data_IF_899640749866
#
_entry.id   IF_899640749866
#
_cell.length_a   1.000
_cell.length_b   1.000
_cell.length_c   1.000
_cell.angle_alpha   90.00
_cell.angle_beta   90.00
_cell.angle_gamma   90.00
#
_symmetry.space_group_name_H-M   'P 1'
#
loop_
_entity.id
_entity.type
_entity.pdbx_description
1 polymer ?
#
# COMPACT_ATOMS: atom_id res chain seq x y z
N UNK A 1 -0.73 1.08 -16.41
CA UNK A 1 -0.43 1.66 -15.04
C UNK A 1 -0.44 0.01 -13.37
N UNK A 2 0.37 -0.08 -12.83
CA UNK A 2 0.74 -1.34 -12.04
C UNK A 2 1.24 -0.61 -10.54
N UNK A 3 0.42 -0.32 -9.83
CA UNK A 3 0.46 0.31 -8.04
C UNK A 3 1.86 -0.58 -8.09
N UNK A 4 2.19 1.11 -6.93
CA UNK A 4 3.72 0.10 -5.97
C UNK A 4 3.23 0.20 -4.46
N UNK A 5 2.31 -0.07 -3.93
CA UNK A 5 2.45 0.41 -2.41
C UNK A 5 3.18 -1.36 -2.15
N UNK A 6 3.26 -2.07 -2.65
CA UNK A 6 3.98 -3.53 -1.91
C UNK A 6 5.52 -3.65 -2.57
N UNK A 7 6.15 -3.53 -1.64
CA UNK A 7 7.67 -3.07 -2.04
C UNK A 7 8.17 -4.89 -2.21
N UNK A 8 7.77 -5.63 -2.51
CA UNK A 8 7.92 -7.03 -2.76
C UNK A 8 7.58 -7.03 -4.13
N UNK A 9 6.67 -6.57 -4.81
CA UNK A 9 6.16 -6.26 -5.77
C UNK A 9 7.12 -5.26 -6.45
N UNK A 10 7.65 -4.27 -6.04
CA UNK A 10 8.61 -3.08 -6.57
C UNK A 10 10.03 -3.55 -6.86
N UNK A 11 10.47 -4.11 -5.49
CA UNK A 11 12.13 -5.24 -5.24
C UNK A 11 11.81 -6.38 -6.79
N UNK A 12 11.00 -6.91 -6.87
CA UNK A 12 10.77 -8.02 -7.89
C UNK A 12 10.92 -7.25 -9.56
N UNK A 13 10.17 -6.19 -9.52
CA UNK A 13 10.47 -5.45 -11.00
C UNK A 13 11.44 -4.74 -11.62
N UNK A 14 12.41 -4.17 -10.40
CA UNK A 14 13.68 -3.55 -10.12
C UNK A 14 14.55 -4.58 -10.53
N UNK A 15 14.44 -5.61 -9.58
CA UNK A 15 15.65 -6.69 -9.74
C UNK A 15 15.40 -7.41 -11.35
N UNK A 16 14.06 -7.54 -11.30
CA UNK A 16 14.31 -9.15 -12.32
C UNK A 16 13.21 -8.37 -13.84
N UNK A 17 12.53 -7.47 -13.70
CA UNK A 17 12.33 -6.85 -15.51
C UNK A 17 12.83 -4.99 -15.42
N UNK A 18 13.21 -4.67 -14.85
CA UNK A 18 13.99 -3.62 -15.19
C UNK A 18 13.24 -2.41 -15.86
N UNK A 19 13.63 -1.74 -16.94
CA UNK A 19 13.46 -0.96 -18.06
C UNK A 19 12.06 -1.34 -18.43
N UNK A 20 11.80 -2.67 -19.07
CA UNK A 20 10.37 -3.35 -19.62
C UNK A 20 9.37 -3.14 -18.59
N UNK A 21 9.25 -3.24 -17.21
CA UNK A 21 8.57 -2.61 -16.42
C UNK A 21 7.97 -1.75 -15.49
N UNK A 22 9.39 -0.90 -15.36
CA UNK A 22 9.41 0.39 -14.18
C UNK A 22 8.93 1.24 -14.72
N UNK A 23 8.30 1.46 -16.43
CA UNK A 23 7.64 2.92 -16.49
C UNK A 23 6.20 2.86 -16.53
N UNK A 24 5.86 1.21 -16.10
CA UNK A 24 4.09 1.14 -15.84
C UNK A 24 4.14 0.94 -14.47
N UNK A 25 5.03 1.16 -13.27
CA UNK A 25 4.62 1.34 -12.01
C UNK A 25 4.44 2.94 -12.09
N UNK A 26 3.60 2.74 -10.75
CA UNK A 26 3.10 4.55 -10.75
C UNK A 26 3.80 4.86 -9.65
N UNK A 27 3.86 5.98 -9.61
CA UNK A 27 5.18 6.58 -8.82
C UNK A 27 5.13 7.09 -7.60
N UNK A 28 3.93 6.99 -7.19
CA UNK A 28 3.04 7.15 -5.82
C UNK A 28 3.47 6.58 -4.63
N UNK A 29 4.20 7.04 -3.92
CA UNK A 29 4.78 6.55 -2.34
C UNK A 29 3.64 5.93 -1.96
N UNK A 30 4.38 4.49 -0.97
CA UNK A 30 3.32 3.95 -0.29
C UNK A 30 2.59 4.72 1.24
N UNK A 31 1.33 4.89 1.44
CA UNK A 31 1.02 5.29 2.62
C UNK A 31 1.77 5.53 3.75
N UNK A 32 2.66 4.53 4.37
CA UNK A 32 3.57 4.42 5.07
C UNK A 32 4.86 5.69 4.44
N UNK A 33 5.02 5.69 3.18
CA UNK A 33 5.69 6.83 3.20
C UNK A 33 5.40 7.99 3.46
N UNK A 34 3.96 8.21 2.95
CA UNK A 34 3.60 9.72 2.99
C UNK A 34 3.05 10.14 3.91
N UNK A 35 2.75 8.67 5.12
CA UNK A 35 2.48 9.30 6.33
C UNK A 35 3.59 9.56 7.11
N UNK A 36 4.87 9.29 6.30
CA UNK A 36 6.47 9.97 7.08
C UNK A 36 6.66 10.90 6.93
N UNK A 37 6.56 11.55 5.75
CA UNK A 37 6.52 12.63 5.30
C UNK A 37 5.50 13.77 5.69
N UNK A 38 4.48 13.58 6.13
CA UNK A 38 3.52 14.07 7.04
C UNK A 38 3.57 14.42 8.41
N UNK A 39 4.19 13.35 8.93
CA UNK A 39 4.55 13.05 10.85
C UNK A 39 5.99 13.99 10.44
N UNK A 40 7.03 13.96 9.56
CA UNK A 40 8.24 14.67 9.81
C UNK A 40 8.03 16.27 9.60
N UNK A 41 7.53 16.34 8.71
CA UNK A 41 7.03 17.90 8.33
C UNK A 41 6.55 18.59 9.48
N UNK A 42 5.14 17.82 8.97
CA UNK A 42 3.89 19.05 10.02
C UNK A 42 4.41 18.62 11.51
N UNK A 43 4.49 17.69 11.97
CA UNK A 43 4.68 17.43 13.71
C UNK A 43 6.07 18.46 13.50
N UNK A 44 7.00 18.52 12.92
CA UNK A 44 8.23 18.93 13.39
C UNK A 44 8.12 20.81 13.26
N UNK A 45 7.17 21.19 12.65
CA UNK A 45 7.00 22.61 12.28
C UNK A 45 5.76 22.60 14.07
N UNK A 46 4.95 21.93 13.71
CA UNK A 46 4.24 21.87 15.26
C UNK A 46 4.60 21.98 16.48
N UNK A 47 5.87 21.44 16.84
CA UNK A 47 6.69 20.98 17.90
C UNK A 47 7.79 22.05 17.68
N UNK A 48 7.83 22.70 17.16
CA UNK A 48 9.36 23.42 17.00
C UNK A 48 10.51 22.96 17.30
N UNK A 49 10.53 21.81 16.64
CA UNK A 49 12.13 20.73 16.34
C UNK A 49 12.37 20.25 15.17
N UNK A 50 13.63 19.93 14.57
CA UNK A 50 14.01 19.52 13.92
C UNK A 50 13.58 18.04 13.88
N UNK A 51 12.85 17.68 12.29
CA UNK A 51 12.46 16.63 11.78
C UNK A 51 13.94 14.97 12.14
N UNK A 52 14.86 15.19 12.48
CA UNK A 52 15.70 14.71 12.61
C UNK A 52 15.61 14.10 14.30
N UNK A 53 15.03 14.85 15.11
CA UNK A 53 14.95 14.79 16.63
C UNK A 53 13.09 13.86 16.88
N UNK A 54 12.57 13.17 15.27
CA UNK A 54 11.29 12.63 15.65
C UNK A 54 11.73 11.32 15.21
N UNK A 55 11.28 10.38 15.95
CA UNK A 55 11.36 9.37 15.66
C UNK A 55 10.82 8.39 15.12
N UNK A 56 10.36 8.08 14.16
CA UNK A 56 8.73 7.34 13.66
C UNK A 56 8.69 6.28 13.18
N UNK A 57 7.93 5.15 14.01
CA UNK A 57 8.27 3.83 14.24
C UNK A 57 6.39 3.64 13.19
N UNK A 58 6.78 2.71 12.27
CA UNK A 58 5.05 2.12 11.96
C UNK A 58 5.06 0.56 12.30
N UNK A 59 3.75 0.34 12.00
CA UNK A 59 3.28 -1.03 12.77
C UNK A 59 2.60 -1.73 10.84
N UNK A 60 3.29 -2.66 10.27
CA UNK A 60 2.83 -3.36 9.13
C UNK A 60 2.85 -4.67 9.23
N UNK A 61 2.12 -5.24 8.72
CA UNK A 61 1.69 -6.86 8.48
C UNK A 61 2.63 -7.61 7.97
N UNK A 62 3.97 -6.63 6.92
CA UNK A 62 4.97 -7.12 5.49
C UNK A 62 6.39 -6.64 6.01
N UNK A 63 7.09 -7.67 5.57
CA UNK A 63 9.09 -7.60 6.11
C UNK A 63 9.48 -6.71 5.00
N UNK A 64 9.20 -6.75 3.85
CA UNK A 64 9.29 -5.92 2.66
C UNK A 64 9.12 -4.29 3.05
N UNK A 65 8.37 -3.66 4.60
CA UNK A 65 7.94 -2.75 4.80
C UNK A 65 9.12 -2.10 5.47
N UNK A 66 9.75 -2.93 5.81
CA UNK A 66 11.48 -2.54 6.25
C UNK A 66 12.41 -2.28 5.22
N UNK A 67 12.14 -3.03 4.25
CA UNK A 67 12.77 -2.80 2.79
C UNK A 67 12.77 -0.96 2.60
N UNK A 68 11.08 -1.35 2.22
CA UNK A 68 10.74 0.04 2.10
C UNK A 68 11.15 1.35 2.51
N UNK A 69 10.96 1.37 3.70
CA UNK A 69 11.81 2.19 4.55
C UNK A 69 13.17 2.61 4.64
N UNK A 70 14.32 1.47 4.73
CA UNK A 70 15.43 1.62 4.30
C UNK A 70 15.85 2.04 3.18
N UNK A 71 15.19 2.31 1.94
CA UNK A 71 15.54 2.75 0.68
C UNK A 71 15.91 4.21 0.83
N UNK A 72 17.29 4.49 0.35
CA UNK A 72 17.76 5.89 -0.17
C UNK A 72 17.16 6.82 -0.58
N UNK A 73 16.01 6.63 -1.34
CA UNK A 73 15.26 7.37 -2.07
C UNK A 73 14.09 7.92 -0.72
N UNK A 74 14.30 7.57 0.12
CA UNK A 74 13.10 8.00 1.06
C UNK A 74 13.96 8.62 2.50
N UNK A 75 15.38 8.87 1.86
CA UNK A 75 16.11 10.07 3.13
C UNK A 75 16.51 11.56 2.53
N UNK A 76 15.39 12.29 3.21
CA UNK A 76 15.71 13.53 3.16
C UNK A 76 16.96 14.13 3.71
N UNK A 77 17.95 14.47 2.54
CA UNK A 77 18.66 14.90 2.88
C UNK A 77 18.85 16.47 3.54
N UNK A 78 17.92 17.27 3.16
CA UNK A 78 17.60 18.68 3.66
C UNK A 78 17.06 18.89 5.71
N UNK A 79 16.50 17.65 5.53
CA UNK A 79 15.78 17.41 7.21
C UNK A 79 17.18 16.91 7.96
N UNK A 80 17.98 15.90 7.38
CA UNK A 80 19.14 14.83 7.48
C UNK A 80 18.34 13.47 8.43
N UNK A 81 16.97 13.30 7.64
CA UNK A 81 16.38 12.45 8.56
C UNK A 81 15.73 11.15 7.43
N UNK A 82 15.11 10.21 7.80
CA UNK A 82 14.47 9.49 6.86
C UNK A 82 12.74 9.41 6.86
N UNK A 83 12.14 9.21 6.28
CA UNK A 83 10.40 9.26 6.14
C UNK A 83 9.60 8.74 7.19
N UNK A 84 10.53 7.43 7.56
CA UNK A 84 10.24 5.96 8.61
C UNK A 84 11.52 5.36 8.79
N UNK A 85 11.75 5.59 10.24
CA UNK A 85 12.99 4.86 11.11
C UNK A 85 12.88 3.85 11.17
N UNK A 86 11.87 3.56 11.85
CA UNK A 86 11.29 2.06 12.18
C UNK A 86 10.28 1.10 11.67
N UNK A 87 10.38 -0.13 10.92
CA UNK A 87 9.04 -0.84 11.16
C UNK A 87 9.38 -1.68 11.53
N UNK A 88 7.99 -1.91 12.89
CA UNK A 88 7.85 -3.41 13.74
C UNK A 88 6.96 -3.63 12.77
N UNK A 89 6.80 -5.34 12.55
CA UNK A 89 5.88 -6.12 12.10
C UNK A 89 5.00 -6.75 13.42
N UNK A 90 3.75 -7.13 12.78
CA UNK A 90 2.61 -7.71 14.18
C UNK A 90 3.46 -8.43 14.84
N UNK A 91 4.35 -9.81 13.93
CA UNK A 91 4.64 -10.35 15.04
C UNK A 91 5.73 -10.44 15.60
N UNK A 92 6.61 -9.13 15.21
CA UNK A 92 7.84 -8.65 16.51
C UNK A 92 6.45 -7.55 17.33
N UNK A 93 5.21 -6.99 16.97
CA UNK A 93 5.01 -6.77 18.69
C UNK A 93 4.07 -8.08 19.40
N UNK A 94 3.67 -9.14 19.13
CA UNK A 94 3.37 -10.00 19.77
C UNK A 94 4.49 -10.57 20.69
N UNK A 95 5.66 -10.70 19.98
CA UNK A 95 7.27 -11.00 20.49
C UNK A 95 7.59 -10.31 22.14
N UNK A 96 7.32 -8.55 21.78
CA UNK A 96 7.41 -8.05 22.68
C UNK A 96 6.56 -8.19 23.48
N UNK A 97 5.12 -8.30 23.51
CA UNK A 97 4.29 -8.83 24.49
C UNK A 97 4.71 -9.73 25.03
N UNK A 98 5.23 -11.29 24.70
CA UNK A 98 5.21 -12.10 25.04
C UNK A 98 6.50 -11.73 25.96
N UNK A 99 7.68 -11.64 26.25
CA UNK A 99 8.41 -10.98 26.55
C UNK A 99 8.40 -10.34 27.86
N UNK A 100 7.30 -9.44 28.12
CA UNK A 100 6.99 -8.54 28.88
C UNK A 100 6.01 -9.37 29.80
N UNK A 101 5.66 -10.62 28.99
CA UNK A 101 4.65 -11.75 30.03
C UNK A 101 3.05 -10.84 30.03
N UNK A 102 2.96 -10.08 28.78
CA UNK A 102 1.05 -9.07 29.05
C UNK A 102 0.71 -9.75 27.82
N UNK A 103 -0.66 -9.40 27.68
CA UNK A 103 -1.49 -9.27 26.53
C UNK A 103 -2.30 -7.82 26.28
N UNK A 104 -2.38 -7.81 25.01
CA UNK A 104 -3.36 -6.74 24.73
C UNK A 104 -4.32 -6.14 25.64
N UNK A 105 -5.22 -6.84 26.11
CA UNK A 105 -6.20 -7.32 26.75
C UNK A 105 -6.05 -6.42 28.30
N UNK A 106 -4.92 -6.74 28.81
CA UNK A 106 -4.34 -6.31 30.20
C UNK A 106 -4.22 -4.49 30.33
N UNK A 107 -4.23 -3.64 28.99
CA UNK A 107 -4.15 -2.13 29.06
C UNK A 107 -5.27 -1.60 28.79
N UNK A 108 -5.40 -0.54 29.72
CA UNK A 108 -6.15 0.17 29.81
C UNK A 108 -6.61 1.15 28.04
N UNK A 109 -7.54 0.93 27.74
CA UNK A 109 -8.02 1.76 26.36
C UNK A 109 -7.17 3.11 26.26
N UNK A 110 -7.21 3.82 25.57
CA UNK A 110 -6.14 4.79 25.37
C UNK A 110 -6.57 5.33 23.79
N UNK A 111 -6.91 6.92 23.86
CA UNK A 111 -6.97 7.68 22.80
C UNK A 111 -5.81 7.82 22.23
N UNK A 112 -6.12 7.58 20.70
CA UNK A 112 -4.86 7.86 19.93
C UNK A 112 -4.71 9.44 19.64
N UNK A 113 -3.72 9.70 19.13
CA UNK A 113 -3.16 11.22 18.92
C UNK A 113 -3.45 11.37 17.96
N UNK A 114 -4.27 12.75 17.82
CA UNK A 114 -4.44 13.21 16.20
C UNK A 114 -3.96 14.73 16.12
N UNK A 115 -2.49 14.67 15.45
CA UNK A 115 -1.97 15.83 14.88
C UNK A 115 -2.55 17.11 13.99
N UNK A 116 -3.28 16.33 13.27
CA UNK A 116 -3.81 16.57 11.59
C UNK A 116 -4.75 17.82 11.94
N UNK A 117 -5.36 18.02 12.89
CA UNK A 117 -6.55 19.28 12.46
C UNK A 117 -6.79 19.18 14.22
N UNK A 118 -7.75 20.92 14.84
CA UNK A 118 -8.20 20.71 15.67
C UNK A 118 -9.37 20.23 16.47
N UNK A 119 -10.10 19.56 15.34
CA UNK A 119 -11.54 18.86 15.40
C UNK A 119 -10.86 17.30 15.01
N UNK A 120 -10.90 16.45 16.06
CA UNK A 120 -10.56 15.05 16.29
C UNK A 120 -11.91 14.23 15.82
N UNK A 121 -11.86 13.27 14.97
CA UNK A 121 -12.93 11.92 13.97
C UNK A 121 -13.14 11.13 15.41
N UNK A 122 -14.26 11.22 15.56
CA UNK A 122 -15.02 9.94 16.31
C UNK A 122 -14.61 8.95 16.29
N UNK A 123 -13.99 7.96 15.01
CA UNK A 123 -13.60 7.00 15.08
C UNK A 123 -11.92 7.49 14.33
N UNK A 124 -11.21 5.97 14.93
CA UNK A 124 -9.51 6.35 14.23
C UNK A 124 -9.19 5.10 13.61
N UNK A 125 -9.62 4.36 13.48
CA UNK A 125 -9.31 2.99 12.58
C UNK A 125 -10.50 2.77 11.56
N UNK A 126 -10.01 2.49 10.18
CA UNK A 126 -10.84 3.10 8.75
C UNK A 126 -10.47 1.66 8.09
N UNK A 127 -11.00 1.30 7.30
CA UNK A 127 -11.15 0.41 6.04
C UNK A 127 -11.15 1.75 4.93
N UNK A 128 -10.50 1.49 3.73
CA UNK A 128 -10.27 2.15 2.60
C UNK A 128 -11.73 2.20 1.69
N UNK A 129 -11.73 1.27 1.37
CA UNK A 129 -12.37 0.23 0.17
C UNK A 129 -12.41 -1.15 1.04
N UNK A 130 -13.43 -2.01 0.41
CA UNK A 130 -13.44 -3.24 0.71
C UNK A 130 -12.57 -4.36 0.53
N UNK A 131 -11.20 -4.09 -0.91
CA UNK A 131 -10.35 -4.79 -1.17
C UNK A 131 -9.07 -4.93 -0.11
N UNK A 132 -8.82 -6.16 0.22
CA UNK A 132 -7.95 -6.28 1.68
C UNK A 132 -6.38 -5.89 1.81
N UNK A 133 -6.06 -5.15 0.53
CA UNK A 133 -4.93 -4.77 0.25
C UNK A 133 -5.15 -3.24 0.43
N UNK A 134 -5.96 -2.77 0.97
CA UNK A 134 -6.12 -1.23 1.63
C UNK A 134 -6.83 -0.10 0.52
N UNK A 135 -7.51 -1.13 -0.30
CA UNK A 135 -8.52 -0.58 -1.08
C UNK A 135 -8.44 0.29 -2.67
N UNK A 136 -7.29 0.15 -2.91
CA UNK A 136 -6.57 1.18 -3.49
C UNK A 136 -7.42 1.03 -5.30
N UNK A 137 -7.03 -0.28 -5.65
CA UNK A 137 -7.79 -0.59 -7.13
C UNK A 137 -8.96 -0.39 -6.92
N UNK A 138 -9.99 -0.43 -5.93
CA UNK A 138 -11.64 0.11 -5.79
C UNK A 138 -11.99 1.65 -6.10
N UNK A 139 -10.97 2.17 -5.15
CA UNK A 139 -11.03 3.57 -4.77
C UNK A 139 -10.76 4.37 -6.40
N UNK A 140 -9.78 3.93 -7.09
CA UNK A 140 -8.93 4.37 -7.99
C UNK A 140 -9.91 4.24 -9.33
N UNK A 141 -10.68 3.24 -9.18
CA UNK A 141 -11.62 2.64 -10.25
C UNK A 141 -12.88 3.04 -10.04
N UNK A 142 -13.46 3.64 -9.40
CA UNK A 142 -14.61 4.68 -8.59
C UNK A 142 -14.37 6.28 -8.96
N UNK A 143 -13.15 6.26 -8.82
CA UNK A 143 -11.98 7.62 -9.03
C UNK A 143 -12.09 7.90 -10.49
N UNK A 144 -11.57 7.18 -11.44
CA UNK A 144 -11.81 7.05 -12.82
C UNK A 144 -12.84 6.97 -13.51
N UNK A 145 -13.87 6.21 -12.96
CA UNK A 145 -14.90 6.02 -13.58
C UNK A 145 -16.06 7.27 -13.66
N UNK A 146 -15.93 7.97 -12.44
CA UNK A 146 -16.30 9.54 -12.13
C UNK A 146 -15.78 10.56 -12.72
N UNK A 147 -14.71 10.50 -12.80
CA UNK A 147 -13.64 11.63 -13.35
C UNK A 147 -13.45 11.43 -15.00
N UNK A 148 -13.64 10.48 -15.32
CA UNK A 148 -13.14 10.26 -17.27
C UNK A 148 -14.49 10.20 -17.63
N UNK A 149 -15.17 9.50 -17.00
CA UNK A 149 -16.51 8.66 -17.56
C UNK A 149 -18.06 9.73 -17.11
N UNK A 150 -18.13 10.11 -16.60
CA UNK A 150 -19.25 10.61 -15.82
C UNK A 150 -19.80 9.89 -15.55
N UNK A 151 -19.38 8.70 -14.67
CA UNK A 151 -19.76 6.80 -13.92
C UNK A 151 -20.05 7.34 -12.83
N UNK A 152 -21.01 7.08 -12.07
CA UNK A 152 -20.77 6.78 -10.64
C UNK A 152 -21.20 5.34 -10.03
N UNK A 153 -20.02 4.44 -10.02
CA UNK A 153 -20.10 3.62 -9.64
C UNK A 153 -20.86 3.02 -8.13
N UNK A 154 -21.85 1.98 -8.14
CA UNK A 154 -22.17 1.68 -7.22
C UNK A 154 -20.93 1.39 -5.92
N UNK A 155 -21.81 1.66 -4.68
CA UNK A 155 -20.53 1.58 -3.25
C UNK A 155 -20.15 0.08 -3.54
N UNK A 156 -20.73 -0.83 -3.89
CA UNK A 156 -20.27 -1.99 -3.60
C UNK A 156 -19.79 -2.75 -5.29
N UNK A 157 -18.90 -2.41 -5.22
CA UNK A 157 -17.90 -3.30 -6.62
C UNK A 157 -18.04 -4.99 -6.89
N UNK A 158 -18.47 -5.42 -7.77
CA UNK A 158 -18.42 -6.58 -8.30
C UNK A 158 -17.29 -7.03 -8.92
N UNK A 159 -15.91 -7.56 -8.15
CA UNK A 159 -14.88 -8.03 -8.71
C UNK A 159 -14.81 -9.66 -9.21
N UNK A 160 -15.04 -9.65 -10.47
CA UNK A 160 -14.65 -11.18 -11.16
C UNK A 160 -13.54 -11.49 -10.70
N UNK A 161 -14.10 -13.26 -10.29
CA UNK A 161 -12.74 -13.81 -10.39
C UNK A 161 -12.32 -14.75 -11.67
N UNK A 162 -11.19 -14.52 -11.75
CA UNK A 162 -10.28 -14.84 -12.82
C UNK A 162 -10.17 -16.54 -12.41
N UNK A 163 -8.30 -16.65 -12.64
CA UNK A 163 -8.19 -18.25 -12.42
C UNK A 163 -8.29 -18.57 -10.93
N UNK A 164 -8.26 -17.69 -10.13
CA UNK A 164 -8.23 -18.42 -8.37
C UNK A 164 -8.82 -16.57 -8.03
N UNK A 165 -9.00 -16.56 -6.36
CA UNK A 165 -9.67 -15.65 -5.75
C UNK A 165 -8.53 -14.32 -5.57
N UNK A 166 -7.10 -14.69 -6.05
CA UNK A 166 -6.22 -13.71 -6.08
C UNK A 166 -5.37 -13.41 -7.44
N UNK A 167 -6.54 -13.74 -8.20
CA UNK A 167 -6.37 -12.92 -9.29
C UNK A 167 -7.99 -12.38 -9.61
N UNK A 168 -8.77 -11.55 -10.01
CA UNK A 168 -9.67 -10.55 -10.15
C UNK A 168 -9.67 -9.56 -10.84
N UNK A 169 -10.63 -9.54 -11.43
CA UNK A 169 -10.75 -8.01 -12.59
C UNK A 169 -12.18 -7.51 -12.60
N UNK A 170 -12.37 -6.43 -12.72
CA UNK A 170 -14.12 -5.46 -12.72
C UNK A 170 -13.51 -4.73 -14.38
N UNK A 171 -14.63 -4.60 -15.07
CA UNK A 171 -14.94 -3.85 -16.21
C UNK A 171 -16.31 -2.63 -15.86
N UNK A 172 -15.85 -1.57 -16.42
CA UNK A 172 -17.10 -0.62 -16.41
C UNK A 172 -16.81 -0.82 -18.04
N UNK A 173 -18.97 -0.68 -18.54
CA UNK A 173 -19.07 -0.93 -19.92
C UNK A 173 -19.61 0.59 -19.72
N UNK A 174 -19.48 1.39 -21.00
CA UNK A 174 -20.30 2.32 -21.76
C UNK A 174 -21.08 2.50 -22.83
N UNK A 175 -22.12 2.38 -23.37
CA UNK A 175 -22.97 2.13 -24.44
C UNK A 175 -22.51 0.79 -24.79
N UNK A 176 -22.53 -0.45 -24.22
CA UNK A 176 -22.02 -1.51 -24.47
C UNK A 176 -20.30 -2.00 -24.48
N UNK A 177 -19.47 -0.53 -24.90
CA UNK A 177 -18.40 -1.42 -25.04
C UNK A 177 -17.38 -0.85 -23.73
N UNK A 178 -16.35 -1.62 -23.44
CA UNK A 178 -15.35 -1.58 -21.55
C UNK A 178 -14.53 -0.23 -21.90
N UNK A 179 -14.59 0.72 -21.16
CA UNK A 179 -14.13 1.94 -20.89
C UNK A 179 -13.09 1.66 -20.04
N UNK A 180 -13.82 0.61 -19.08
CA UNK A 180 -12.59 0.65 -17.93
C UNK A 180 -12.35 -0.30 -17.49
N UNK A 181 -10.85 -1.10 -17.79
CA UNK A 181 -10.64 -2.48 -17.11
C UNK A 181 -9.16 -2.69 -16.30
N UNK A 182 -9.84 -2.77 -15.16
CA UNK A 182 -8.47 -3.13 -13.94
C UNK A 182 -8.77 -4.63 -13.15
N UNK A 183 -7.43 -5.03 -12.83
CA UNK A 183 -7.32 -6.01 -12.01
C UNK A 183 -6.31 -5.94 -10.80
N UNK A 184 -6.94 -7.16 -10.16
CA UNK A 184 -6.12 -7.41 -9.00
C UNK A 184 -4.90 -8.60 -9.02
N UNK A 185 -4.13 -8.46 -8.55
CA UNK A 185 -3.25 -9.82 -8.71
C UNK A 185 -2.33 -9.82 -7.71
N UNK A 186 -2.67 -10.67 -6.91
CA UNK A 186 -2.06 -11.16 -5.42
C UNK A 186 -1.13 -12.42 -5.64
N UNK A 187 0.02 -12.66 -5.54
CA UNK A 187 0.79 -13.60 -5.44
C UNK A 187 1.63 -13.85 -6.32
N UNK A 188 3.10 -13.85 -5.96
CA UNK A 188 4.50 -13.96 -7.47
C UNK A 188 3.47 -15.18 -8.20
N UNK A 189 2.90 -15.98 -8.17
CA UNK A 189 2.62 -16.87 -8.95
C UNK A 189 1.63 -15.92 -10.07
N UNK A 190 0.61 -15.21 -9.93
CA UNK A 190 -0.36 -14.14 -10.55
C UNK A 190 0.67 -14.02 -11.66
N UNK A 191 1.38 -12.91 -10.53
CA UNK A 191 2.23 -11.91 -11.00
C UNK A 191 2.94 -12.18 -12.26
N UNK A 192 4.17 -13.38 -12.02
CA UNK A 192 4.60 -13.82 -12.56
C UNK A 192 3.61 -14.01 -14.18
N UNK A 193 2.87 -14.81 -14.20
CA UNK A 193 1.99 -15.22 -15.48
C UNK A 193 1.67 -14.04 -15.78
N UNK A 194 1.06 -13.06 -15.10
CA UNK A 194 0.89 -11.71 -15.94
C UNK A 194 1.44 -10.98 -16.70
N UNK A 195 3.08 -11.05 -15.91
CA UNK A 195 4.28 -10.16 -16.77
C UNK A 195 4.84 -11.12 -17.46
N UNK A 196 4.85 -12.52 -17.53
CA UNK A 196 4.91 -12.86 -19.22
C UNK A 196 3.91 -12.85 -20.08
N UNK A 197 2.94 -13.10 -19.74
CA UNK A 197 1.77 -12.63 -20.93
C UNK A 197 1.86 -10.90 -21.48
N UNK A 198 2.67 -9.71 -20.38
CA UNK A 198 2.70 -8.46 -21.05
C UNK A 198 3.79 -8.49 -22.03
N UNK A 199 5.10 -9.31 -21.44
CA UNK A 199 5.80 -9.46 -22.45
C UNK A 199 6.04 -10.07 -24.09
N UNK A 200 4.47 -10.81 -24.13
CA UNK A 200 4.25 -11.67 -25.03
C UNK A 200 2.97 -10.85 -26.02
N UNK A 201 3.18 -9.87 -25.55
CA UNK A 201 1.37 -9.22 -25.96
C UNK A 201 0.37 -9.62 -25.89
N UNK A 202 0.05 -10.99 -24.69
CA UNK A 202 -0.66 -11.36 -24.79
C UNK A 202 -1.88 -10.87 -23.18
N UNK A 203 -1.54 -9.88 -22.84
CA UNK A 203 -2.12 -9.36 -21.88
C UNK A 203 -3.12 -8.58 -22.45
N UNK A 204 -4.56 -9.21 -21.62
CA UNK A 204 -6.04 -8.43 -21.99
C UNK A 204 -5.58 -7.09 -21.47
N UNK A 205 -6.30 -5.57 -22.13
CA UNK A 205 -6.22 -4.49 -22.05
C UNK A 205 -6.69 -4.06 -20.60
N UNK A 206 -5.92 -3.98 -19.91
CA UNK A 206 -5.75 -3.99 -18.10
C UNK A 206 -5.28 -2.45 -18.15
N UNK A 207 -6.09 -1.11 -17.95
CA UNK A 207 -5.80 0.20 -17.47
C UNK A 207 -5.01 0.36 -16.53
N UNK A 208 -5.17 -0.47 -15.19
CA UNK A 208 -4.58 -0.53 -14.28
C UNK A 208 -4.46 -1.92 -13.34
N UNK A 209 -3.72 -2.26 -12.63
CA UNK A 209 -3.41 -3.23 -12.18
C UNK A 209 -2.68 -3.32 -10.32
N UNK A 210 -3.30 -3.62 -9.98
CA UNK A 210 -2.80 -3.33 -8.50
C UNK A 210 -2.19 -5.17 -8.17
N UNK A 211 -1.14 -5.15 -7.58
CA UNK A 211 0.14 -5.91 -7.52
C UNK A 211 0.39 -6.26 -5.97
N UNK A 212 0.04 -7.43 -5.70
CA UNK A 212 0.78 -7.63 -3.85
C UNK A 212 1.40 -8.85 -4.39
N UNK A 213 2.50 -9.16 -3.62
CA UNK A 213 3.26 -10.20 -3.41
C UNK A 213 2.93 -10.72 -2.74
N UNK A 214 1.64 -11.54 -1.86
CA UNK A 214 1.51 -12.34 -0.86
C UNK A 214 0.04 -12.35 -1.21
N UNK A 215 -0.28 -13.83 -1.19
CA UNK A 215 -1.36 -14.26 -1.39
C UNK A 215 -2.60 -13.65 -0.33
N UNK A 216 -3.77 -13.43 -0.72
CA UNK A 216 -4.97 -12.68 -0.13
C UNK A 216 -4.17 -11.28 0.09
N UNK A 217 -3.21 -10.87 -0.06
CA UNK A 217 -2.65 -9.56 -0.07
C UNK A 217 -2.21 -9.00 1.01
N UNK A 218 -1.99 -7.92 1.96
CA UNK A 218 -2.01 -7.06 3.19
C UNK A 218 -2.30 -8.36 4.33
N UNK A 219 -3.26 -8.45 4.13
CA UNK A 219 -3.68 -8.85 5.50
C UNK A 219 -3.41 -10.35 5.81
N UNK A 220 -2.61 -11.19 4.80
CA UNK A 220 -1.81 -12.69 4.73
C UNK A 220 -0.31 -12.39 4.38
N UNK A 221 0.00 -11.12 5.03
CA UNK A 221 1.18 -10.70 5.03
C UNK A 221 2.26 -11.30 5.85
N UNK A 222 3.25 -11.59 4.81
CA UNK A 222 4.47 -12.38 5.48
C UNK A 222 5.00 -12.18 6.94
N UNK A 223 4.57 -11.19 8.00
CA UNK A 223 5.19 -10.78 9.07
C UNK A 223 3.59 -10.46 9.40
N UNK A 224 2.25 -11.35 9.47
CA UNK A 224 1.48 -11.58 10.28
C UNK A 224 1.43 -12.66 11.18
N UNK A 225 0.87 -11.56 12.69
CA UNK A 225 0.11 -13.12 13.62
C UNK A 225 -0.02 -14.35 12.75
N UNK A 226 0.89 -15.45 13.39
CA UNK A 226 0.80 -16.49 12.38
C UNK A 226 -0.93 -17.38 13.37
N UNK A 227 -1.32 -18.48 12.65
CA UNK A 227 -2.16 -19.28 13.36
C UNK A 227 -2.14 -19.52 14.83
N UNK A 228 -3.26 -19.80 15.62
CA UNK A 228 -2.94 -20.59 16.85
C UNK A 228 -3.24 -22.52 16.70
N UNK A 229 -2.04 -23.08 17.37
CA UNK A 229 -2.26 -24.45 17.13
C UNK A 229 -3.90 -25.06 17.31
N UNK A 230 -3.85 -25.62 16.07
CA UNK A 230 -5.19 -26.14 15.67
C UNK A 230 -5.67 -25.46 14.77
N UNK A 231 -5.32 -24.37 14.41
CA UNK A 231 -6.67 -23.36 13.83
C UNK A 231 -5.09 -23.21 11.63
N UNK A 232 -6.28 -23.44 10.88
CA UNK A 232 -5.62 -22.99 9.39
C UNK A 232 -5.72 -21.61 9.14
N UNK A 233 -4.59 -21.18 8.12
CA UNK A 233 -4.05 -20.26 7.88
C UNK A 233 -5.37 -19.45 7.09
N UNK A 234 -6.22 -20.57 6.44
CA UNK A 234 -6.86 -19.94 5.38
C UNK A 234 -8.69 -19.23 6.63
N UNK A 235 -8.26 -19.95 8.00
CA UNK A 235 -9.48 -19.91 9.15
C UNK A 235 -9.22 -18.30 9.15
N UNK A 236 -7.47 -18.45 9.78
CA UNK A 236 -7.27 -16.69 10.18
C UNK A 236 -7.28 -15.48 9.24
N UNK A 237 -7.33 -15.93 8.06
CA UNK A 237 -7.43 -15.08 6.99
C UNK A 237 -8.29 -14.41 6.82
N UNK A 238 -9.80 -15.46 6.74
CA UNK A 238 -11.11 -15.35 6.87
C UNK A 238 -11.52 -14.55 7.76
N UNK A 239 -11.01 -14.51 9.03
CA UNK A 239 -11.40 -13.78 10.22
C UNK A 239 -11.08 -12.28 10.30
N UNK A 240 -9.77 -12.30 9.68
CA UNK A 240 -9.27 -10.95 9.42
C UNK A 240 -9.87 -10.47 8.38
N UNK A 241 -10.38 -10.76 7.33
CA UNK A 241 -11.27 -10.42 6.03
C UNK A 241 -12.69 -9.38 6.56
N UNK A 242 -13.23 -10.49 7.83
CA UNK A 242 -15.01 -10.30 7.99
C UNK A 242 -14.49 -8.71 9.07
N UNK A 243 -13.18 -8.72 9.98
CA UNK A 243 -13.01 -7.98 11.14
C UNK A 243 -12.47 -6.35 9.95
N UNK A 244 -12.08 -6.43 9.12
CA UNK A 244 -11.40 -5.59 7.72
C UNK A 244 -13.09 -4.81 7.35
N UNK A 245 -13.69 -5.76 6.61
CA UNK A 245 -15.11 -5.40 6.36
C UNK A 245 -16.40 -4.96 7.52
N UNK A 246 -15.88 -5.08 8.87
CA UNK A 246 -16.74 -4.35 9.58
C UNK A 246 -16.28 -3.29 9.95
N UNK A 247 -15.07 -2.84 9.49
CA UNK A 247 -14.45 -1.45 9.76
C UNK A 247 -15.73 -0.37 9.09
N UNK A 248 -15.62 0.88 9.48
CA UNK A 248 -15.84 1.78 9.26
C UNK A 248 -15.24 2.38 7.74
N UNK A 249 -15.85 2.78 6.48
CA UNK A 249 -15.23 3.49 5.51
C UNK A 249 -14.57 4.64 5.53
N UNK A 250 -13.28 5.19 4.97
CA UNK A 250 -12.88 6.22 5.42
C UNK A 250 -13.74 6.99 4.22
N UNK A 251 -13.86 8.29 4.33
CA UNK A 251 -13.74 8.88 2.87
C UNK A 251 -12.93 9.99 2.37
N UNK A 252 -11.96 9.70 1.72
CA UNK A 252 -10.64 10.06 1.28
C UNK A 252 -10.80 11.78 0.93
N UNK A 253 -12.28 12.07 -0.02
CA UNK A 253 -12.43 13.06 -0.26
C UNK A 253 -12.76 14.29 0.52
N UNK A 254 -12.82 14.23 2.10
CA UNK A 254 -12.91 15.16 3.04
C UNK A 254 -11.98 16.20 2.88
N UNK A 255 -12.36 17.46 4.04
CA UNK A 255 -12.32 17.85 4.30
C UNK A 255 -10.59 18.51 4.87
N UNK A 256 -10.05 17.68 5.72
CA UNK A 256 -8.62 17.39 5.91
C UNK A 256 -7.89 17.07 5.12
N UNK A 257 -8.38 16.42 4.52
CA UNK A 257 -7.20 16.49 3.25
C UNK A 257 -7.39 16.96 1.93
N UNK A 258 -8.23 17.57 2.07
CA UNK A 258 -7.99 19.69 0.99
C UNK A 258 -7.14 20.05 1.99
N UNK A 259 -7.55 20.34 3.01
CA UNK A 259 -6.29 21.13 3.62
C UNK A 259 -5.28 20.82 3.57
N UNK A 260 -4.81 19.49 4.08
CA UNK A 260 -3.42 19.13 3.45
C UNK A 260 -3.14 19.61 2.25
N UNK A 261 -3.90 18.73 1.21
CA UNK A 261 -3.35 19.29 0.04
C UNK A 261 -3.22 21.01 -0.56
N UNK A 262 -3.80 21.96 0.33
CA UNK A 262 -3.53 23.12 -0.18
C UNK A 262 -3.27 24.09 0.42
N UNK A 263 -3.12 23.92 2.09
CA UNK A 263 -1.90 24.50 2.64
C UNK A 263 -0.73 23.71 2.77
N UNK A 264 -0.33 22.61 2.90
CA UNK A 264 0.65 22.05 3.37
C UNK A 264 1.45 21.85 2.07
N UNK A 265 0.67 20.38 0.96
CA UNK A 265 1.82 20.39 -0.44
C UNK A 265 1.22 21.65 -1.43
N UNK A 266 0.59 22.96 -1.40
CA UNK A 266 0.91 24.04 -2.24
C UNK A 266 -0.14 23.53 -3.23
N UNK A 267 -0.99 22.44 -3.22
CA UNK A 267 -1.85 22.44 -3.77
C UNK A 267 -2.07 20.93 -4.54
N UNK A 268 -2.92 20.52 -5.65
CA UNK A 268 -2.83 19.18 -6.62
C UNK A 268 -2.12 19.30 -7.65
N UNK A 269 -1.10 18.17 -7.75
CA UNK A 269 -0.47 18.12 -9.32
C UNK A 269 0.98 19.92 -8.81
N UNK A 270 0.85 19.78 -7.79
CA UNK A 270 2.04 20.86 -7.89
C UNK A 270 4.06 20.39 -7.42
N UNK A 271 4.64 20.97 -7.63
CA UNK A 271 6.24 20.53 -7.85
C UNK A 271 6.59 20.16 -6.51
N UNK A 272 5.33 20.67 -5.26
CA UNK A 272 5.97 20.05 -3.80
C UNK A 272 5.00 19.22 -3.57
N UNK A 273 3.80 18.57 -4.42
CA UNK A 273 3.33 17.69 -4.19
C UNK A 273 4.19 16.18 -4.97
N UNK A 274 4.34 16.68 -6.03
CA UNK A 274 5.51 15.50 -6.64
C UNK A 274 6.54 15.03 -6.16
N UNK A 275 7.36 15.77 -5.67
CA UNK A 275 8.28 15.86 -4.91
C UNK A 275 8.35 15.19 -3.30
N UNK A 276 7.43 15.21 -2.55
CA UNK A 276 6.77 14.94 -1.60
C UNK A 276 6.00 13.73 -1.16
N UNK A 277 5.50 13.67 -2.49
CA UNK A 277 4.44 12.25 -2.40
C UNK A 277 4.86 11.24 -3.64
N UNK A 278 5.43 11.66 -4.04
CA UNK A 278 6.27 10.72 -5.77
C UNK A 278 7.38 10.10 -5.59
N UNK A 279 7.99 8.74 -6.22
CA UNK A 279 9.34 8.43 -6.01
C UNK A 279 9.19 7.93 -7.49
N UNK A 280 10.86 7.66 -7.69
CA UNK A 280 11.25 6.92 -8.48
C UNK A 280 11.80 5.36 -8.59
N UNK A 281 11.73 4.37 -9.55
CA UNK A 281 12.13 3.36 -9.27
C UNK A 281 13.31 3.14 -10.84
N UNK A 282 14.43 2.77 -9.68
CA UNK A 282 16.04 2.31 -10.54
C UNK A 282 16.28 0.48 -10.72
N UNK A 283 16.24 0.72 -12.26
CA UNK A 283 16.65 -1.11 -12.73
C UNK A 283 18.05 -1.31 -11.53
N UNK A 284 18.23 -2.59 -10.92
CA UNK A 284 18.90 -2.56 -9.93
C UNK A 284 20.05 -3.48 -10.70
N UNK A 285 20.97 -3.08 -11.58
CA UNK A 285 21.88 -3.88 -12.80
C UNK A 285 22.96 -4.74 -11.24
N UNK A 286 22.33 -5.83 -11.54
CA UNK A 286 23.05 -7.06 -10.29
C UNK A 286 24.45 -6.62 -10.94
N UNK A 287 25.37 -6.67 -10.17
CA UNK A 287 27.21 -6.48 -10.50
C UNK A 287 27.61 -7.90 -10.57
N UNK A 288 26.12 -9.05 -10.64
CA UNK A 288 26.00 -10.25 -10.68
C UNK A 288 25.88 -10.88 -12.16
N UNK A 289 25.46 -10.57 -12.75
CA UNK A 289 25.16 -10.97 -14.22
C UNK A 289 26.76 -12.32 -14.61
N UNK A 290 27.39 -12.83 -13.89
CA UNK A 290 28.01 -14.00 -13.93
C UNK A 290 27.39 -15.07 -13.09
N UNK A 291 26.15 -15.66 -14.19
CA UNK A 291 24.95 -16.74 -14.27
C UNK A 291 25.89 -18.24 -13.60
N UNK A 292 25.71 -18.18 -12.75
CA UNK A 292 25.77 -19.21 -11.84
C UNK A 292 24.58 -20.40 -12.23
N UNK A 293 24.00 -20.88 -13.26
CA UNK A 293 23.36 -21.93 -13.61
C UNK A 293 23.01 -22.98 -12.42
N UNK A 294 22.67 -22.76 -11.52
CA UNK A 294 21.65 -23.56 -11.09
C UNK A 294 20.20 -24.09 -11.35
N UNK A 295 20.36 -25.04 -11.47
CA UNK A 295 19.13 -26.28 -11.95
C UNK A 295 18.84 -26.61 -10.75
N UNK A 296 17.79 -26.36 -10.29
CA UNK A 296 16.72 -27.34 -9.48
C UNK A 296 15.92 -28.46 -10.51
#
# INVERSE_FOLDING_TARGET
MLSSSCPGWVCYAEKTHGNFILPYVSTTRSPQQIMGVLVKHILAEKLNIPASRIYHVTVMPCYDKKLEASRDDFFSKTNNSRDVDCVITSVEVEQLLGEAQRTLSQFDPLDLDWPWSNVRPDLMVWAHEKTLSGGYAEHVFKFAAKQIFNEVPTNELEFKQLKNRDFREIILKKNGNTVLKFAIANGFRNIQNMVQKLKRGKVSNYHFVEVMACPSGCINGGAQIRPTTGQHVRELTRKLEELYHNLPLSEPENSLTKHIYKDFLDGFQTEKSYELLHTSYHDVVSELSISLNINW
#
